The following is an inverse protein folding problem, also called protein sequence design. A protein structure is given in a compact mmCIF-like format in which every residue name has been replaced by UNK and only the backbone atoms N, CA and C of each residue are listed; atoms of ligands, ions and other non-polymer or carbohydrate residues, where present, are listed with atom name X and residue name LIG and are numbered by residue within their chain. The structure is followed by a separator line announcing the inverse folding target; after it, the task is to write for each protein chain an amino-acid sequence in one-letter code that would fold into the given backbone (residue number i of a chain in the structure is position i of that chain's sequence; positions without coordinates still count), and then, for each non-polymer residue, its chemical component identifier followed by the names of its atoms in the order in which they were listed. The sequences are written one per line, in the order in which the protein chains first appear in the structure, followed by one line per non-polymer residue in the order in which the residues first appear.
data_IF_673612205028
#
_entry.id   IF_673612205028
#
_cell.length_a   1.000
_cell.length_b   1.000
_cell.length_c   1.000
_cell.angle_alpha   90.00
_cell.angle_beta   90.00
_cell.angle_gamma   90.00
#
_symmetry.space_group_name_H-M   'P 1'
#
loop_
_entity.id
_entity.type
_entity.pdbx_description
1 polymer ?
#
# COMPACT_ATOMS: atom_id res chain seq x y z
N UNK A 1 -23.73 5.44 -4.27
CA UNK A 1 -22.16 5.79 -4.15
C UNK A 1 -21.80 6.62 -5.29
N UNK A 2 -21.49 7.77 -4.65
CA UNK A 2 -20.98 8.84 -5.67
C UNK A 2 -18.98 8.32 -5.68
N UNK A 3 -19.24 7.79 -6.53
CA UNK A 3 -17.71 7.50 -6.98
C UNK A 3 -16.44 8.20 -6.43
N UNK A 4 -15.94 8.65 -5.12
CA UNK A 4 -15.13 9.48 -5.34
C UNK A 4 -13.69 8.99 -6.08
N UNK A 5 -13.49 9.51 -6.81
CA UNK A 5 -12.04 9.06 -8.32
C UNK A 5 -10.96 8.66 -6.92
N UNK A 6 -10.67 7.34 -6.76
CA UNK A 6 -9.90 7.02 -6.20
C UNK A 6 -8.63 7.53 -7.11
N UNK A 7 -7.60 8.22 -5.97
CA UNK A 7 -6.71 8.53 -7.15
C UNK A 7 -5.98 7.22 -7.11
N UNK A 8 -5.52 6.66 -8.11
CA UNK A 8 -4.28 5.47 -8.39
C UNK A 8 -3.53 5.54 -9.00
N UNK A 9 -2.52 6.71 -8.33
CA UNK A 9 -1.49 6.85 -8.85
C UNK A 9 0.02 6.88 -7.80
N UNK A 10 1.09 6.34 -8.57
CA UNK A 10 2.03 6.44 -7.58
C UNK A 10 3.39 7.08 -8.38
N UNK A 11 4.59 7.04 -7.31
CA UNK A 11 5.73 7.38 -8.23
C UNK A 11 6.88 6.67 -7.75
N UNK A 12 7.66 6.11 -8.48
CA UNK A 12 8.80 5.26 -7.47
C UNK A 12 10.03 6.45 -8.06
N UNK A 13 10.77 6.51 -7.30
CA UNK A 13 11.96 7.15 -7.36
C UNK A 13 13.41 6.76 -6.96
N UNK A 14 14.51 7.04 -8.06
CA UNK A 14 15.58 6.37 -8.94
C UNK A 14 16.71 7.41 -8.95
N UNK A 15 17.77 6.87 -8.08
CA UNK A 15 18.86 7.72 -8.31
C UNK A 15 19.29 7.77 -9.67
N UNK A 16 18.83 6.85 -10.68
CA UNK A 16 19.38 7.24 -11.97
C UNK A 16 18.25 6.40 -12.42
N UNK A 17 17.87 7.12 -14.49
CA UNK A 17 16.76 6.36 -14.43
C UNK A 17 17.03 4.84 -15.13
N UNK A 18 15.72 4.25 -14.91
CA UNK A 18 15.80 2.55 -14.47
C UNK A 18 15.53 2.43 -16.52
N UNK A 19 16.56 1.20 -16.50
CA UNK A 19 15.65 0.48 -17.27
C UNK A 19 14.52 -0.40 -17.31
N UNK A 20 13.57 -0.35 -18.18
CA UNK A 20 12.62 -0.99 -17.55
C UNK A 20 12.31 -1.77 -19.27
N UNK A 21 11.68 -3.19 -19.38
CA UNK A 21 11.48 -3.84 -20.46
C UNK A 21 10.01 -4.03 -20.15
N UNK A 22 9.04 -3.02 -20.80
CA UNK A 22 8.10 -2.66 -20.71
C UNK A 22 6.71 -4.00 -21.46
N UNK A 23 7.97 -4.95 -22.54
CA UNK A 23 7.02 -5.72 -22.97
C UNK A 23 6.81 -6.85 -22.10
N UNK A 24 8.13 -7.69 -21.23
CA UNK A 24 8.27 -7.92 -19.64
C UNK A 24 7.58 -7.55 -19.05
N UNK A 25 7.26 -6.29 -18.62
CA UNK A 25 6.27 -6.07 -18.06
C UNK A 25 5.09 -6.03 -17.84
N UNK A 26 4.24 -6.09 -19.31
CA UNK A 26 2.66 -6.36 -19.49
C UNK A 26 2.99 -8.17 -19.54
N UNK A 27 4.00 -8.19 -20.08
CA UNK A 27 3.40 -10.34 -19.89
C UNK A 27 3.60 -10.94 -18.47
N UNK A 28 4.13 -10.01 -17.32
CA UNK A 28 3.88 -10.72 -16.11
C UNK A 28 2.38 -10.18 -15.82
N UNK A 29 2.08 -8.60 -16.06
CA UNK A 29 0.41 -8.34 -15.66
C UNK A 29 -0.30 -8.74 -16.21
N UNK A 30 -0.31 -9.75 -17.50
CA UNK A 30 -1.41 -10.30 -18.10
C UNK A 30 -1.53 -11.80 -17.71
N UNK A 31 -0.04 -12.17 -17.03
CA UNK A 31 -0.13 -13.38 -16.25
C UNK A 31 -1.34 -13.74 -15.30
N UNK A 32 -0.98 -12.39 -14.32
CA UNK A 32 -1.94 -12.02 -13.01
C UNK A 32 -3.14 -11.80 -13.13
N UNK A 33 -3.51 -10.93 -14.13
CA UNK A 33 -4.69 -11.18 -14.89
C UNK A 33 -5.58 -12.50 -15.31
N UNK A 34 -4.65 -13.04 -16.12
CA UNK A 34 -5.28 -14.33 -16.34
C UNK A 34 -6.15 -15.25 -15.47
N UNK A 35 -4.74 -15.26 -14.22
CA UNK A 35 -5.40 -16.52 -12.93
C UNK A 35 -6.54 -15.26 -12.49
N UNK A 36 -6.88 -14.24 -12.46
CA UNK A 36 -8.03 -13.64 -11.99
C UNK A 36 -9.05 -13.42 -12.64
N UNK A 37 -9.35 -13.90 -14.00
CA UNK A 37 -10.32 -14.13 -14.92
C UNK A 37 -10.25 -13.03 -15.80
N UNK A 38 -9.43 -11.76 -15.65
CA UNK A 38 -9.64 -10.68 -16.20
C UNK A 38 -8.95 -10.64 -17.68
N UNK A 39 -10.11 -9.46 -18.67
CA UNK A 39 -8.85 -9.24 -19.61
C UNK A 39 -7.19 -9.01 -19.36
N UNK A 40 -6.85 -9.48 -19.96
CA UNK A 40 -5.40 -9.21 -21.20
C UNK A 40 -5.32 -7.83 -21.60
N UNK A 41 -4.27 -6.74 -20.75
CA UNK A 41 -4.07 -5.61 -21.39
C UNK A 41 -2.94 -5.73 -22.85
N UNK A 42 -3.21 -4.66 -23.52
CA UNK A 42 -3.06 -4.89 -24.95
C UNK A 42 -1.80 -3.22 -25.17
N UNK A 43 -0.90 -3.67 -25.60
CA UNK A 43 0.14 -2.20 -26.06
C UNK A 43 -0.64 -1.05 -26.88
N UNK A 44 -0.81 0.06 -26.31
CA UNK A 44 -1.27 1.12 -26.97
C UNK A 44 -0.16 1.79 -27.84
N UNK A 45 -0.58 1.95 -29.24
CA UNK A 45 0.49 2.45 -30.61
C UNK A 45 0.57 3.66 -29.80
N UNK A 46 0.05 4.04 -28.78
CA UNK A 46 1.08 5.49 -27.98
C UNK A 46 2.49 5.18 -27.29
N UNK A 47 2.69 3.96 -27.61
CA UNK A 47 3.72 3.69 -26.29
C UNK A 47 5.06 3.87 -26.97
N UNK A 48 6.25 4.35 -25.76
CA UNK A 48 7.15 4.41 -26.69
C UNK A 48 8.64 4.08 -25.56
N UNK A 49 9.24 4.00 -25.84
CA UNK A 49 10.94 3.55 -24.73
C UNK A 49 10.76 4.16 -23.18
N UNK A 50 10.03 5.58 -23.42
CA UNK A 50 9.49 6.69 -22.06
C UNK A 50 8.55 6.00 -21.11
N UNK A 51 7.77 5.54 -21.86
CA UNK A 51 5.95 5.75 -21.32
C UNK A 51 5.22 4.58 -22.44
N UNK A 52 4.58 3.66 -21.59
CA UNK A 52 3.73 2.70 -21.92
C UNK A 52 2.84 2.60 -21.17
N UNK A 53 1.66 2.60 -22.07
CA UNK A 53 0.23 2.67 -22.10
C UNK A 53 -0.08 1.30 -22.34
N UNK A 54 -0.31 0.33 -21.37
CA UNK A 54 -1.08 -1.13 -21.31
C UNK A 54 -3.02 -1.06 -21.00
N UNK A 55 -3.66 -0.88 -21.89
CA UNK A 55 -5.05 -1.55 -22.04
C UNK A 55 -5.87 -2.04 -22.91
N UNK A 56 -7.09 -2.10 -21.88
CA UNK A 56 -8.40 -3.09 -22.46
C UNK A 56 -9.77 -1.71 -22.52
N UNK A 57 -10.92 -2.74 -22.96
CA UNK A 57 -12.21 -2.08 -23.24
C UNK A 57 -12.33 -1.44 -21.18
N UNK A 58 -11.95 -1.99 -20.33
CA UNK A 58 -12.76 -1.64 -18.89
C UNK A 58 -11.06 -0.84 -18.27
N UNK A 59 -10.06 -1.00 -18.45
CA UNK A 59 -8.69 0.01 -17.84
C UNK A 59 -7.48 -0.31 -18.49
N UNK A 60 -6.84 0.48 -17.89
CA UNK A 60 -5.34 1.04 -18.43
C UNK A 60 -4.54 1.14 -17.57
N UNK A 61 -3.31 1.18 -17.75
CA UNK A 61 -2.26 1.25 -17.02
C UNK A 61 -1.01 1.83 -17.72
N UNK A 62 -0.62 3.30 -16.87
CA UNK A 62 0.53 4.11 -17.59
C UNK A 62 1.61 4.03 -16.87
N UNK A 63 2.58 3.49 -17.38
CA UNK A 63 3.70 3.87 -16.88
C UNK A 63 4.65 5.10 -17.54
N UNK A 64 5.17 6.13 -17.20
CA UNK A 64 6.11 6.97 -17.35
C UNK A 64 7.62 7.20 -16.87
N UNK A 65 8.52 7.04 -17.75
CA UNK A 65 9.42 7.21 -17.15
C UNK A 65 10.13 9.01 -17.46
N UNK A 66 10.74 9.24 -16.13
CA UNK A 66 10.76 11.24 -16.26
C UNK A 66 12.53 11.02 -15.97
N UNK A 67 13.33 11.62 -16.65
CA UNK A 67 14.37 11.75 -16.47
C UNK A 67 14.87 13.05 -15.68
N UNK A 68 14.28 13.29 -14.59
CA UNK A 68 14.22 14.10 -13.57
C UNK A 68 13.97 13.97 -12.69
N UNK A 69 14.58 14.42 -11.20
CA UNK A 69 13.88 14.43 -10.02
C UNK A 69 12.07 14.59 -9.66
N UNK A 70 11.74 13.83 -9.12
CA UNK A 70 10.61 14.12 -8.79
C UNK A 70 9.95 15.45 -7.61
N UNK A 71 8.96 16.09 -8.86
CA UNK A 71 8.76 17.72 -8.35
C UNK A 71 8.23 17.52 -7.43
N UNK A 72 8.39 18.51 -6.07
CA UNK A 72 8.80 18.61 -4.63
C UNK A 72 7.27 19.35 -4.17
N UNK A 73 6.80 20.19 -4.89
CA UNK A 73 5.22 21.06 -5.28
C UNK A 73 4.22 19.74 -4.57
N UNK A 74 3.40 20.01 -4.20
CA UNK A 74 2.33 18.75 -3.95
C UNK A 74 2.86 17.97 -2.40
N UNK A 75 4.29 17.61 -2.23
CA UNK A 75 4.85 16.51 -1.40
C UNK A 75 5.05 16.95 0.01
N UNK A 76 4.57 18.23 0.42
CA UNK A 76 4.44 18.89 1.66
C UNK A 76 4.16 18.00 2.53
N UNK A 77 2.69 17.66 2.59
CA UNK A 77 1.65 16.94 3.46
C UNK A 77 2.32 15.69 3.23
N UNK A 78 2.81 14.54 2.71
CA UNK A 78 3.29 13.50 2.50
C UNK A 78 4.95 13.23 3.19
N UNK A 79 5.17 14.12 3.29
CA UNK A 79 6.88 14.49 3.80
C UNK A 79 6.94 15.05 5.12
N UNK A 80 5.56 16.00 5.85
CA UNK A 80 5.06 16.03 7.00
C UNK A 80 4.85 15.02 7.70
N UNK A 81 3.68 14.07 6.98
CA UNK A 81 3.02 13.25 7.55
C UNK A 81 3.92 12.33 8.98
N UNK A 82 3.49 12.26 9.80
CA UNK A 82 3.73 11.55 11.16
C UNK A 82 4.00 9.92 10.79
N UNK A 83 3.16 9.15 10.14
CA UNK A 83 3.71 8.30 9.54
C UNK A 83 4.69 8.08 8.27
N UNK A 84 5.02 8.83 7.34
CA UNK A 84 5.90 9.15 6.86
C UNK A 84 7.54 9.36 7.82
N UNK A 85 7.32 10.16 8.51
CA UNK A 85 8.35 10.61 9.38
C UNK A 85 8.65 8.87 10.55
N UNK A 86 8.08 8.37 10.60
CA UNK A 86 7.84 7.56 11.72
C UNK A 86 8.91 6.05 10.63
N UNK A 87 9.07 6.70 9.54
CA UNK A 87 10.03 5.33 8.75
C UNK A 87 11.70 5.72 8.98
N UNK A 88 11.83 6.53 9.50
CA UNK A 88 13.55 6.95 10.05
C UNK A 88 13.93 6.85 8.95
N UNK A 89 13.20 7.08 7.56
CA UNK A 89 14.34 7.44 6.14
C UNK A 89 13.98 9.04 6.27
N UNK A 90 14.95 9.44 5.41
CA UNK A 90 15.09 10.87 4.80
C UNK A 90 14.71 10.70 3.74
N UNK A 91 13.17 11.21 3.67
CA UNK A 91 12.92 11.34 2.25
C UNK A 91 12.75 12.40 1.08
N UNK A 92 13.24 13.48 2.30
CA UNK A 92 13.61 14.69 1.53
C UNK A 92 14.34 14.71 0.60
N UNK A 93 15.88 14.04 1.68
CA UNK A 93 17.20 13.89 0.81
C UNK A 93 17.17 12.71 -0.14
N UNK A 94 16.85 12.39 0.10
CA UNK A 94 16.29 10.88 -1.31
C UNK A 94 15.85 11.64 -2.71
N UNK A 95 14.52 12.71 -2.21
CA UNK A 95 13.97 13.41 -3.66
C UNK A 95 15.26 14.22 -4.35
N UNK A 96 15.66 15.03 -3.13
CA UNK A 96 16.73 15.74 -3.44
C UNK A 96 17.72 15.17 -4.39
N UNK A 97 18.35 14.16 -4.12
CA UNK A 97 19.43 13.38 -4.51
C UNK A 97 18.99 12.62 -5.84
N UNK A 98 17.59 12.67 -6.01
CA UNK A 98 17.26 11.82 -7.18
C UNK A 98 17.36 12.38 -8.51
N UNK A 99 17.21 11.03 -9.80
CA UNK A 99 17.71 11.70 -10.82
C UNK A 99 16.45 11.40 -12.40
N UNK A 100 15.69 10.54 -11.64
CA UNK A 100 14.51 10.01 -12.20
C UNK A 100 13.70 10.01 -10.96
N UNK A 101 12.22 9.61 -11.54
CA UNK A 101 11.31 9.26 -11.19
C UNK A 101 10.45 8.45 -12.14
N UNK A 102 9.11 7.40 -11.80
CA UNK A 102 8.67 6.23 -12.72
C UNK A 102 7.15 6.62 -12.24
N UNK A 103 6.07 7.54 -12.90
CA UNK A 103 4.66 7.60 -12.65
C UNK A 103 4.13 5.96 -13.11
N UNK A 104 3.36 5.73 -12.35
CA UNK A 104 2.46 4.75 -12.80
C UNK A 104 0.99 5.14 -12.44
N UNK A 105 0.09 5.02 -13.35
CA UNK A 105 -1.59 5.34 -13.01
C UNK A 105 -1.54 3.59 -13.03
N UNK A 106 -3.21 3.99 -12.90
CA UNK A 106 -4.16 2.80 -13.24
C UNK A 106 -5.75 3.34 -13.41
N UNK A 107 -6.56 3.69 -14.17
CA UNK A 107 -7.61 4.42 -14.85
C UNK A 107 -8.43 3.34 -15.48
N UNK A 108 -9.92 3.83 -15.13
CA UNK A 108 -10.62 3.63 -16.06
C UNK A 108 -10.82 3.50 -17.52
N UNK A 109 -11.32 1.98 -18.39
CA UNK A 109 -11.19 2.51 -19.72
C UNK A 109 -10.08 2.17 -20.74
N UNK A 110 -10.37 2.38 -21.97
CA UNK A 110 -8.91 2.41 -22.47
C UNK A 110 -7.95 3.45 -22.77
N UNK A 111 -8.36 4.33 -21.91
CA UNK A 111 -7.24 5.45 -22.63
C UNK A 111 -7.11 6.80 -20.64
N UNK A 112 -6.54 7.15 -20.37
CA UNK A 112 -6.52 8.22 -19.81
C UNK A 112 -7.57 9.05 -19.55
N UNK A 113 -7.75 9.86 -20.74
CA UNK A 113 -8.78 10.72 -21.40
C UNK A 113 -9.49 10.35 -22.49
N UNK A 114 -10.42 9.93 -21.36
CA UNK A 114 -11.80 9.37 -22.25
C UNK A 114 -12.49 10.21 -23.37
N UNK A 115 -12.54 9.24 -24.41
CA UNK A 115 -13.53 10.39 -25.57
C UNK A 115 -15.01 9.98 -25.20
N UNK A 116 -15.47 9.18 -24.74
CA UNK A 116 -16.47 8.11 -24.40
C UNK A 116 -16.83 7.77 -22.95
N UNK A 117 -18.06 7.97 -22.24
CA UNK A 117 -18.25 7.43 -21.15
C UNK A 117 -17.57 6.06 -20.84
N UNK A 118 -16.91 6.17 -19.91
CA UNK A 118 -16.32 4.32 -19.35
C UNK A 118 -16.96 3.85 -18.17
N UNK A 119 -17.37 2.83 -18.14
CA UNK A 119 -18.14 2.34 -17.06
C UNK A 119 -16.88 1.31 -16.14
N UNK A 120 -16.92 2.29 -14.84
CA UNK A 120 -15.59 2.34 -14.06
C UNK A 120 -15.44 1.08 -13.76
N UNK A 121 -14.50 0.51 -13.07
CA UNK A 121 -13.49 -0.54 -12.76
C UNK A 121 -13.88 -0.62 -11.35
N UNK A 122 -13.88 -2.12 -10.70
CA UNK A 122 -13.85 -1.75 -9.56
C UNK A 122 -12.46 -1.61 -8.81
N UNK A 123 -12.83 -0.74 -7.55
CA UNK A 123 -11.90 -0.59 -6.88
C UNK A 123 -10.57 -1.33 -7.00
N UNK A 124 -11.17 -2.09 -5.85
CA UNK A 124 -9.92 -3.66 -5.84
C UNK A 124 -9.02 -3.53 -7.01
N UNK A 125 -9.89 -3.82 -7.87
CA UNK A 125 -9.12 -4.53 -9.08
C UNK A 125 -8.32 -3.29 -9.32
N UNK A 126 -8.12 -2.04 -9.55
CA UNK A 126 -7.42 -1.27 -10.20
C UNK A 126 -6.25 -0.80 -9.17
N UNK A 127 -6.32 -1.01 -7.72
CA UNK A 127 -5.50 -1.18 -6.42
C UNK A 127 -4.84 -2.55 -6.67
N UNK A 128 -4.86 -3.29 -6.79
CA UNK A 128 -4.37 -4.99 -6.69
C UNK A 128 -3.57 -4.43 -8.23
N UNK A 129 -4.01 -4.13 -9.48
CA UNK A 129 -3.18 -3.87 -10.69
C UNK A 129 -2.31 -2.67 -10.21
N UNK A 130 -2.45 -1.63 -9.50
CA UNK A 130 -1.53 -0.87 -9.06
C UNK A 130 -0.50 -1.20 -8.83
N UNK A 131 -0.62 -2.11 -7.06
CA UNK A 131 0.18 -2.89 -6.56
C UNK A 131 1.39 -3.95 -7.20
N UNK A 132 0.67 -4.45 -8.27
CA UNK A 132 1.56 -5.29 -9.36
C UNK A 132 2.13 -4.86 -9.41
N UNK A 133 1.90 -3.74 -10.71
CA UNK A 133 2.76 -3.40 -11.50
C UNK A 133 3.67 -2.33 -10.71
N UNK A 134 3.55 -2.00 -9.72
CA UNK A 134 4.99 -1.10 -8.70
C UNK A 134 5.55 -2.05 -8.28
N UNK A 135 5.37 -3.97 -7.43
CA UNK A 135 6.19 -4.35 -7.15
C UNK A 135 6.93 -5.13 -8.50
N UNK A 136 6.26 -5.31 -9.61
CA UNK A 136 6.74 -5.71 -10.88
C UNK A 136 7.86 -4.77 -11.64
N UNK A 137 7.88 -3.20 -11.31
CA UNK A 137 8.80 -1.88 -11.77
C UNK A 137 10.06 -2.44 -10.46
N UNK A 138 9.57 -2.50 -9.38
CA UNK A 138 10.82 -2.63 -8.19
C UNK A 138 11.48 -3.68 -8.37
N UNK A 139 11.14 -4.81 -9.05
CA UNK A 139 11.60 -5.93 -9.52
C UNK A 139 12.63 -5.76 -10.33
N UNK A 140 12.23 -4.89 -11.98
CA UNK A 140 13.56 -4.99 -12.83
C UNK A 140 14.06 -3.96 -12.65
N UNK A 141 13.79 -2.99 -11.99
CA UNK A 141 15.03 -1.80 -10.86
C UNK A 141 14.34 -1.43 -9.93
N UNK A 142 15.36 -1.51 -8.58
CA UNK A 142 14.63 -1.40 -7.51
C UNK A 142 14.54 0.34 -7.36
N UNK A 143 13.86 0.76 -6.67
CA UNK A 143 13.38 2.17 -6.35
C UNK A 143 13.71 2.32 -4.99
N UNK A 144 14.11 3.68 -4.53
CA UNK A 144 14.70 3.84 -3.55
C UNK A 144 13.35 4.31 -2.50
N UNK A 145 12.35 4.93 -3.19
CA UNK A 145 11.11 5.14 -2.28
C UNK A 145 9.89 5.16 -3.23
N UNK A 146 9.12 4.74 -2.66
CA UNK A 146 7.46 5.12 -3.33
C UNK A 146 6.98 6.13 -2.83
N UNK A 147 5.96 7.25 -3.82
CA UNK A 147 5.15 7.63 -3.23
C UNK A 147 3.65 7.12 -3.73
N UNK A 148 2.73 7.40 -2.69
CA UNK A 148 1.41 6.70 -3.31
C UNK A 148 0.54 7.99 -2.67
N UNK A 149 -0.27 8.47 -4.33
CA UNK A 149 -1.06 9.69 -4.16
C UNK A 149 -2.36 9.51 -3.39
N UNK A 150 -2.80 8.23 -3.30
CA UNK A 150 -4.22 7.77 -2.94
C UNK A 150 -4.53 8.23 -1.04
N UNK A 151 -3.24 8.18 -0.51
CA UNK A 151 -2.95 8.23 1.02
C UNK A 151 -1.70 9.38 0.94
N UNK A 152 -1.22 10.08 0.45
CA UNK A 152 -0.19 11.23 -0.10
C UNK A 152 1.11 10.53 0.83
N UNK A 153 1.72 9.35 1.20
CA UNK A 153 2.58 8.85 1.73
C UNK A 153 3.80 8.39 0.99
N UNK A 154 4.83 7.99 1.72
CA UNK A 154 6.50 7.72 1.36
C UNK A 154 6.48 6.31 2.00
N UNK A 155 7.03 5.43 0.99
CA UNK A 155 7.43 3.98 1.51
C UNK A 155 8.61 3.82 0.95
N UNK A 156 9.44 2.74 1.58
CA UNK A 156 10.98 2.53 2.36
C UNK A 156 10.92 1.54 0.59
N UNK A 157 12.11 1.20 0.43
CA UNK A 157 12.38 0.10 -0.72
C UNK A 157 12.13 -1.30 0.02
N UNK A 158 12.24 -1.45 1.24
CA UNK A 158 11.74 -2.44 1.92
C UNK A 158 10.78 -3.27 2.36
N UNK A 159 9.40 -1.78 2.05
CA UNK A 159 8.29 -1.60 2.36
C UNK A 159 7.52 -2.48 1.49
N UNK A 160 8.11 -1.62 -0.14
CA UNK A 160 7.80 -2.08 -1.42
C UNK A 160 8.29 -3.58 -1.73
N UNK A 161 9.34 -4.10 -0.98
CA UNK A 161 9.78 -5.63 -1.30
C UNK A 161 8.65 -6.45 -0.45
N UNK A 162 8.38 -6.15 1.18
CA UNK A 162 7.32 -6.85 1.79
C UNK A 162 5.78 -6.94 1.27
N UNK A 163 5.61 -5.87 0.46
CA UNK A 163 4.11 -5.57 -0.46
C UNK A 163 4.06 -6.60 -1.48
N UNK A 164 5.61 -7.15 -1.99
CA UNK A 164 5.70 -7.75 -3.18
C UNK A 164 4.78 -9.02 -3.60
N UNK A 165 4.50 -9.76 -2.11
CA UNK A 165 3.69 -10.67 -1.79
C UNK A 165 2.47 -10.59 -1.64
N UNK A 166 1.54 -9.61 -1.37
CA UNK A 166 0.51 -9.37 -1.42
C UNK A 166 -0.18 -8.99 -2.57
N UNK A 167 -1.53 -9.33 -2.64
CA UNK A 167 -2.62 -8.91 -3.65
C UNK A 167 -2.89 -7.62 -3.51
N UNK A 168 -3.30 -7.09 -2.28
CA UNK A 168 -3.39 -5.34 -2.24
C UNK A 168 -2.56 -4.94 -0.76
N UNK A 169 -1.92 -3.95 -0.55
CA UNK A 169 -1.56 -3.39 0.18
C UNK A 169 -2.37 -2.20 1.07
N UNK A 170 -2.54 -2.87 1.97
CA UNK A 170 -2.91 -1.57 3.04
C UNK A 170 -2.91 0.04 2.92
N UNK A 171 -1.59 -0.45 3.29
CA UNK A 171 -0.61 0.35 3.91
C UNK A 171 -0.24 1.45 2.88
N UNK A 172 -0.52 1.05 1.18
CA UNK A 172 -0.61 1.90 0.09
C UNK A 172 -1.35 2.94 -0.12
N UNK A 173 -2.92 2.53 0.39
CA UNK A 173 -4.03 2.99 0.15
C UNK A 173 -4.62 3.84 1.66
N UNK A 174 -4.32 3.61 2.87
CA UNK A 174 -5.46 4.00 3.43
C UNK A 174 -4.44 4.88 4.38
N UNK A 175 -4.40 6.08 4.30
CA UNK A 175 -4.38 7.50 5.32
C UNK A 175 -4.28 7.68 6.76
N UNK A 176 -3.77 7.47 7.36
CA UNK A 176 -3.71 7.19 8.75
C UNK A 176 -3.72 8.70 9.75
N UNK A 177 -5.25 9.18 10.26
CA UNK A 177 -5.22 10.37 11.12
C UNK A 177 -5.14 10.29 12.68
N UNK A 178 -4.09 10.46 13.84
CA UNK A 178 -4.35 9.89 14.73
C UNK A 178 -5.35 11.18 15.60
N UNK A 179 -5.61 11.36 16.54
CA UNK A 179 -6.30 11.54 17.42
C UNK A 179 -6.00 11.74 18.83
N UNK A 180 -5.49 12.46 19.63
CA UNK A 180 -5.32 12.92 20.97
C UNK A 180 -5.84 12.66 22.09
N UNK A 181 -6.55 13.31 21.87
CA UNK A 181 -7.93 13.52 23.15
C UNK A 181 -9.61 13.05 22.07
N UNK A 182 -10.39 12.99 24.00
CA UNK A 182 -9.97 12.33 24.53
C UNK A 182 -9.44 11.17 25.46
N UNK A 183 -8.95 10.11 24.36
CA UNK A 183 -8.19 8.85 24.22
C UNK A 183 -7.76 8.52 23.34
N UNK A 184 -6.35 8.08 23.01
CA UNK A 184 -5.09 8.16 21.73
C UNK A 184 -6.21 7.23 20.92
N UNK A 185 -6.27 7.88 19.48
CA UNK A 185 -6.85 7.21 18.27
C UNK A 185 -6.30 7.24 17.36
N UNK A 186 -6.39 6.08 16.53
CA UNK A 186 -5.68 6.24 15.15
C UNK A 186 -7.24 5.47 14.02
N UNK A 187 -7.55 7.12 13.36
CA UNK A 187 -8.84 6.39 12.18
C UNK A 187 -7.65 6.42 10.64
N UNK A 188 -8.15 5.17 10.03
CA UNK A 188 -7.41 4.75 8.73
C UNK A 188 -8.82 4.96 7.78
N UNK A 189 -8.33 6.51 7.17
CA UNK A 189 -8.74 6.82 6.08
C UNK A 189 -8.72 6.08 4.77
N UNK A 190 -10.04 5.93 3.81
CA UNK A 190 -9.79 5.18 2.53
C UNK A 190 -9.70 3.27 3.06
N UNK A 191 -9.87 3.17 4.47
CA UNK A 191 -9.96 1.30 4.86
C UNK A 191 -11.32 0.84 4.18
N UNK A 192 -12.96 1.63 4.18
CA UNK A 192 -13.40 1.51 3.52
C UNK A 192 -13.56 0.93 2.05
N UNK A 193 -12.86 1.24 1.57
CA UNK A 193 -12.57 0.94 0.26
C UNK A 193 -11.88 -0.71 0.34
N UNK A 194 -11.51 -1.29 1.42
CA UNK A 194 -10.56 -2.43 1.47
C UNK A 194 -11.85 -3.33 2.51
N UNK A 195 -12.11 -2.49 3.42
CA UNK A 195 -13.33 -3.60 4.42
C UNK A 195 -15.04 -2.85 4.37
N UNK A 196 -15.40 -2.23 3.82
CA UNK A 196 -16.53 -1.35 3.66
C UNK A 196 -16.91 -0.66 4.75
N UNK A 197 -15.93 0.07 5.72
CA UNK A 197 -16.34 0.64 6.41
C UNK A 197 -15.03 1.06 6.80
N UNK A 198 -14.90 2.19 7.71
CA UNK A 198 -13.58 3.07 8.44
C UNK A 198 -13.46 2.48 9.43
N UNK A 199 -12.35 2.05 9.67
CA UNK A 199 -11.64 1.39 10.51
C UNK A 199 -11.00 2.63 11.65
N UNK A 200 -11.03 2.46 12.68
CA UNK A 200 -10.58 3.20 13.90
C UNK A 200 -10.39 2.22 15.01
N UNK A 201 -8.71 2.72 15.57
CA UNK A 201 -8.37 1.99 16.59
C UNK A 201 -8.31 3.02 17.61
N UNK A 202 -8.96 2.66 18.78
CA UNK A 202 -9.29 3.24 20.11
C UNK A 202 -8.41 3.25 21.27
N UNK A 203 -7.86 3.61 22.17
CA UNK A 203 -7.75 3.54 23.56
C UNK A 203 -6.08 2.92 23.56
N UNK A 204 -5.20 3.61 22.23
CA UNK A 204 -3.85 3.32 22.13
C UNK A 204 -3.03 3.93 23.26
N UNK A 205 -2.36 3.32 23.56
CA UNK A 205 -1.35 3.70 24.66
C UNK A 205 -0.40 4.93 24.60
N UNK A 206 -0.05 6.05 25.58
CA UNK A 206 0.64 7.26 24.99
C UNK A 206 2.40 7.18 24.17
N UNK A 207 2.75 5.72 25.22
CA UNK A 207 4.02 5.74 24.30
C UNK A 207 4.40 4.05 23.31
N UNK A 208 2.81 3.97 22.93
CA UNK A 208 2.96 3.02 21.70
C UNK A 208 3.55 4.08 20.31
N UNK A 209 4.53 3.88 19.92
CA UNK A 209 5.14 4.48 18.63
C UNK A 209 3.46 4.45 17.44
N UNK A 210 3.77 5.10 16.20
CA UNK A 210 3.22 5.77 15.35
C UNK A 210 3.54 4.46 14.42
N UNK A 211 4.27 3.74 14.21
CA UNK A 211 4.58 2.64 13.55
C UNK A 211 3.96 1.11 13.55
N UNK A 212 4.06 1.38 14.93
CA UNK A 212 3.63 -0.29 15.74
C UNK A 212 1.92 -0.01 15.52
N UNK A 213 1.35 1.08 15.46
CA UNK A 213 -0.01 1.80 15.53
C UNK A 213 -0.27 1.27 13.71
N UNK A 214 0.37 1.56 13.15
CA UNK A 214 0.21 1.47 11.98
C UNK A 214 0.29 -0.13 11.29
N UNK A 215 1.05 -1.24 11.79
CA UNK A 215 1.54 -2.25 11.58
C UNK A 215 -0.49 -2.71 12.14
N UNK A 216 -0.24 -2.72 13.55
CA UNK A 216 -1.70 -3.01 13.62
C UNK A 216 -2.85 -3.05 12.79
N UNK A 217 -2.81 -1.51 12.68
CA UNK A 217 -4.13 -1.20 11.55
C UNK A 217 -4.34 -2.05 9.93
N UNK A 218 -2.48 -2.34 9.61
CA UNK A 218 -2.71 -3.25 8.20
C UNK A 218 -2.42 -4.93 8.55
N UNK A 219 -2.73 -5.25 10.33
CA UNK A 219 -2.69 -6.87 9.85
C UNK A 219 -4.16 -6.98 10.43
N UNK A 220 -4.78 -5.71 11.21
CA UNK A 220 -6.85 -6.48 10.92
C UNK A 220 -7.07 -6.17 9.80
N UNK A 221 -6.85 -5.63 8.53
CA UNK A 221 -7.08 -5.03 7.53
C UNK A 221 -6.60 -6.40 6.80
N UNK A 222 -5.61 -6.46 6.76
CA UNK A 222 -5.25 -7.91 5.60
C UNK A 222 -5.39 -9.15 5.94
N UNK A 223 -5.91 -9.59 7.20
CA UNK A 223 -6.12 -10.54 7.85
C UNK A 223 -7.61 -10.51 7.28
N UNK A 224 -8.55 -9.74 7.30
CA UNK A 224 -9.85 -9.49 7.32
C UNK A 224 -10.41 -9.86 5.78
N UNK A 225 -9.24 -9.00 4.90
CA UNK A 225 -9.59 -9.12 3.72
C UNK A 225 -9.34 -11.04 3.55
N UNK A 226 -8.04 -11.56 3.93
CA UNK A 226 -8.06 -12.70 3.97
C UNK A 226 -8.82 -13.98 4.21
N UNK A 227 -9.94 -13.31 5.06
CA UNK A 227 -10.89 -14.03 5.82
C UNK A 227 -10.91 -14.84 6.75
N UNK A 228 -9.30 -14.63 7.36
CA UNK A 228 -8.70 -15.27 8.50
C UNK A 228 -9.65 -14.50 10.30
N UNK A 229 -9.92 -13.39 9.50
CA UNK A 229 -10.16 -12.09 10.83
C UNK A 229 -11.63 -11.60 10.71
N UNK A 230 -12.89 -11.95 11.40
CA UNK A 230 -14.08 -11.71 10.78
C UNK A 230 -14.39 -10.40 11.14
N UNK A 231 -14.12 -9.68 12.46
CA UNK A 231 -14.24 -8.54 12.65
C UNK A 231 -15.51 -7.97 13.07
N UNK A 232 -16.34 -8.75 13.37
CA UNK A 232 -17.96 -8.95 13.99
C UNK A 232 -17.96 -8.31 15.20
N UNK A 233 -18.96 -8.08 15.22
CA UNK A 233 -19.92 -7.02 16.81
C UNK A 233 -19.87 -7.60 17.85
N UNK A 234 -18.95 -7.21 18.51
CA UNK A 234 -19.19 -8.10 19.60
C UNK A 234 -17.33 -9.09 19.93
N UNK A 235 -16.71 -9.32 18.67
CA UNK A 235 -15.65 -10.35 18.61
C UNK A 235 -14.14 -9.73 19.82
N UNK A 236 -13.74 -10.51 20.41
CA UNK A 236 -12.17 -10.54 21.51
C UNK A 236 -11.35 -10.96 20.70
N UNK A 237 -10.47 -9.97 20.09
CA UNK A 237 -9.55 -10.52 19.49
C UNK A 237 -8.18 -10.32 20.66
N UNK A 238 -8.12 -11.58 21.51
CA UNK A 238 -7.29 -12.20 22.63
C UNK A 238 -5.74 -12.95 22.28
N UNK A 239 -5.33 -12.20 23.07
CA UNK A 239 -4.13 -12.49 22.77
C UNK A 239 -3.14 -13.81 24.08
N UNK A 240 -2.29 -14.66 23.79
CA UNK A 240 -1.60 -15.66 24.29
C UNK A 240 -1.42 -14.68 25.83
N UNK A 241 -1.09 -13.77 25.94
CA UNK A 241 -1.06 -12.71 27.43
C UNK A 241 -1.90 -12.12 28.16
N UNK A 242 -3.15 -12.26 27.82
CA UNK A 242 -4.60 -12.05 28.59
C UNK A 242 -4.85 -10.09 27.79
N UNK A 243 -4.58 -9.75 26.95
CA UNK A 243 -4.45 -8.48 25.78
C UNK A 243 -5.53 -8.73 24.64
N UNK A 244 -6.62 -8.21 25.52
CA UNK A 244 -7.77 -8.46 24.45
C UNK A 244 -8.07 -6.82 23.27
N UNK A 245 -8.62 -6.94 22.29
CA UNK A 245 -8.86 -6.19 21.57
C UNK A 245 -10.71 -6.28 21.27
N UNK A 246 -11.46 -5.35 21.43
CA UNK A 246 -12.68 -5.45 21.07
C UNK A 246 -13.21 -4.68 19.91
N UNK A 247 -14.38 -6.20 19.54
CA UNK A 247 -14.50 -5.15 18.06
C UNK A 247 -16.13 -4.50 18.05
N UNK A 248 -16.34 -3.38 17.50
CA UNK A 248 -17.64 -3.06 17.62
C UNK A 248 -17.53 -2.28 16.14
N UNK A 249 -19.06 -1.70 15.51
CA UNK A 249 -19.60 -1.61 14.49
C UNK A 249 -20.70 -0.18 15.31
N UNK A 250 -19.98 1.04 14.58
CA UNK A 250 -20.70 2.42 15.14
C UNK A 250 -21.35 2.63 14.18
N UNK A 251 -22.45 3.15 14.16
CA UNK A 251 -23.77 3.97 13.10
C UNK A 251 -22.87 4.82 12.22
N UNK A 252 -23.42 4.70 10.92
CA UNK A 252 -23.29 5.80 10.10
C UNK A 252 -23.51 6.97 10.51
N UNK A 253 -22.54 7.79 9.71
CA UNK A 253 -22.59 9.08 10.16
C UNK A 253 -22.42 10.12 8.76
N UNK A 254 -21.97 11.62 8.66
CA UNK A 254 -22.02 12.55 8.06
C UNK A 254 -20.89 11.62 6.83
N UNK A 255 -19.74 11.73 8.10
CA UNK A 255 -18.02 11.35 8.11
C UNK A 255 -17.65 10.42 7.18
N UNK A 256 -18.75 9.33 7.92
CA UNK A 256 -18.36 7.75 7.21
C UNK A 256 -20.03 7.40 7.11
N UNK A 257 -20.62 7.22 5.66
CA UNK A 257 -21.73 6.95 5.67
C UNK A 257 -22.28 5.18 5.57
N UNK A 258 -21.13 4.56 5.67
CA UNK A 258 -21.75 3.32 5.30
C UNK A 258 -21.09 2.53 7.07
N UNK A 259 -21.12 3.98 8.00
CA UNK A 259 -20.59 3.70 10.09
C UNK A 259 -19.00 3.31 10.01
N UNK A 260 -18.48 2.77 11.11
CA UNK A 260 -17.39 2.63 11.33
C UNK A 260 -17.01 1.55 12.18
N UNK A 261 -16.09 0.73 11.84
CA UNK A 261 -15.38 -0.52 12.33
C UNK A 261 -14.68 -0.05 13.21
N UNK A 262 -14.90 -0.43 14.81
CA UNK A 262 -14.03 0.27 15.87
C UNK A 262 -13.46 -0.77 16.78
N UNK A 263 -11.95 -0.82 16.66
CA UNK A 263 -11.46 -1.59 17.32
C UNK A 263 -10.80 -0.94 18.38
N UNK A 264 -11.04 -1.36 19.72
CA UNK A 264 -10.43 -0.84 20.68
C UNK A 264 -9.94 -1.86 21.87
N UNK A 265 -8.70 -1.60 22.75
CA UNK A 265 -8.18 -1.84 23.86
C UNK A 265 -9.43 -2.05 25.03
N UNK A 266 -9.22 -3.13 25.81
CA UNK A 266 -10.15 -3.37 26.98
C UNK A 266 -10.26 -2.18 28.06
N UNK A 267 -9.39 -1.41 28.13
CA UNK A 267 -9.67 -0.58 29.28
C UNK A 267 -10.26 1.06 28.98
N UNK A 268 -11.71 0.78 29.44
CA UNK A 268 -12.47 1.87 29.65
C UNK A 268 -12.73 2.85 28.97
N UNK A 269 -12.11 3.09 27.61
CA UNK A 269 -11.85 4.11 26.83
C UNK A 269 -13.03 4.75 25.84
N UNK A 270 -13.73 3.58 25.93
CA UNK A 270 -15.55 3.42 24.86
C UNK A 270 -16.19 4.48 25.60
N UNK A 271 -16.06 5.29 26.78
CA UNK A 271 -16.93 6.27 27.12
C UNK A 271 -17.01 7.48 26.59
N UNK A 272 -15.75 7.78 25.98
CA UNK A 272 -15.88 9.05 24.98
C UNK A 272 -15.37 9.11 23.82
N UNK A 273 -16.58 9.52 22.32
CA UNK A 273 -15.66 9.27 21.51
C UNK A 273 -14.49 10.00 20.95
N UNK A 274 -13.53 9.96 20.47
CA UNK A 274 -12.21 10.42 20.18
C UNK A 274 -12.51 12.13 19.23
N UNK A 275 -12.01 13.35 19.68
CA UNK A 275 -12.33 13.96 19.19
C UNK A 275 -11.40 14.67 17.57
N UNK A 276 -11.62 14.47 16.24
CA UNK A 276 -11.04 14.55 15.06
C UNK A 276 -11.41 16.33 14.54
N UNK A 277 -9.69 16.26 14.84
CA UNK A 277 -10.03 17.58 13.76
C UNK A 277 -10.64 17.33 12.61
N UNK A 278 -11.60 18.51 12.07
CA UNK A 278 -12.40 18.36 11.13
C UNK A 278 -11.27 18.65 9.55
N UNK A 279 -10.32 18.63 9.68
CA UNK A 279 -9.55 18.20 8.55
C UNK A 279 -9.26 17.27 7.24
N UNK A 280 -10.42 17.35 6.52
CA UNK A 280 -10.62 16.31 5.60
C UNK A 280 -9.67 16.28 4.48
N UNK A 281 -9.12 15.27 5.27
CA UNK A 281 -7.58 14.38 3.97
C UNK A 281 -7.62 14.75 2.97
N UNK A 282 -6.82 15.36 2.58
CA UNK A 282 -7.02 15.69 0.71
C UNK A 282 -5.95 15.37 0.21
N UNK A 283 -6.16 13.64 -0.73
CA UNK A 283 -5.36 12.93 -1.29
C UNK A 283 -4.30 13.93 -2.29
N UNK A 284 -2.57 13.96 -2.65
CA UNK A 284 -2.22 14.03 -3.62
C UNK A 284 -3.06 14.37 -5.43
N UNK A 285 -3.13 15.78 -5.14
CA UNK A 285 -3.79 16.13 -6.86
C UNK A 285 -3.27 15.46 -8.17
N UNK A 286 -2.65 14.59 -7.94
CA UNK A 286 -2.26 13.38 -9.26
C UNK A 286 -0.57 14.35 -9.37
N UNK A 287 0.01 13.15 -10.47
CA UNK A 287 1.30 13.73 -10.82
C UNK A 287 0.99 14.40 -12.65
N UNK A 288 -0.04 14.81 -13.09
CA UNK A 288 -0.05 15.21 -14.01
C UNK A 288 1.23 16.39 -14.48
N UNK A 289 2.20 16.03 -15.98
CA UNK A 289 2.80 16.86 -16.37
C UNK A 289 1.84 18.80 -16.05
N UNK A 290 2.87 19.13 -15.87
CA UNK A 290 2.42 21.02 -15.70
C UNK A 290 2.04 21.29 -17.32
N UNK A 291 0.67 21.75 -17.73
CA UNK A 291 -0.05 22.15 -18.88
C UNK A 291 0.98 22.44 -19.71
N UNK A 292 1.78 22.29 -20.45
CA UNK A 292 2.38 23.05 -21.30
C UNK A 292 1.88 24.13 -22.42
N UNK A 293 1.67 25.83 -21.87
CA UNK A 293 1.03 26.19 -23.22
C UNK A 293 0.57 25.62 -24.14
N UNK A 294 -0.85 25.69 -24.91
CA UNK A 294 -0.98 24.87 -25.81
C UNK A 294 -0.34 25.60 -26.98
N UNK A 295 0.33 24.58 -28.25
CA UNK A 295 1.44 24.30 -28.89
C UNK A 295 0.25 25.30 -29.80
N UNK A 296 0.89 26.43 -30.45
CA UNK A 296 -0.04 27.15 -32.01
C UNK A 296 -0.37 25.96 -33.18
N UNK A 297 -1.10 26.43 -33.61
CA UNK A 297 -1.92 25.19 -34.66
C UNK A 297 -0.12 25.23 -35.74
N UNK A 298 -0.24 24.07 -35.53
CA UNK A 298 0.56 23.31 -37.07
C UNK A 298 0.26 22.94 -38.08
N UNK A 299 0.58 23.52 -39.15
CA UNK A 299 -0.43 22.82 -40.35
C UNK A 299 -0.51 20.95 -40.68
N UNK A 300 -1.28 20.61 -41.56
CA UNK A 300 -1.89 19.11 -41.44
C UNK A 300 -0.97 18.31 -42.57
N UNK A 301 0.13 17.49 -42.16
CA UNK A 301 0.78 16.68 -42.81
C UNK A 301 -0.34 15.20 -42.87
N UNK A 302 -0.29 14.91 -44.22
CA UNK A 302 -0.59 14.05 -44.85
C UNK A 302 -0.27 12.82 -44.80
N UNK A 303 -1.27 11.44 -43.91
CA UNK A 303 -1.41 10.28 -44.30
C UNK A 303 -0.10 9.42 -45.04
N UNK A 304 -0.12 8.67 -43.64
CA UNK A 304 1.38 7.13 -44.85
C UNK A 304 1.00 6.10 -44.10
N UNK A 305 -0.25 5.22 -44.64
CA UNK A 305 0.27 3.82 -43.87
C UNK A 305 0.92 2.34 -44.45
N UNK A 306 1.29 1.87 -43.34
CA UNK A 306 1.88 0.65 -44.09
C UNK A 306 1.49 -0.52 -43.59
N UNK A 307 1.68 -1.94 -44.99
CA UNK A 307 0.71 -3.22 -44.81
C UNK A 307 1.00 -3.69 -43.97
N UNK A 308 0.34 -4.80 -43.11
CA UNK A 308 0.06 -5.90 -42.22
C UNK A 308 0.64 -7.46 -42.41
N UNK A 309 1.66 -8.04 -41.58
CA UNK A 309 0.93 -9.58 -41.13
C UNK A 309 2.36 -10.63 -41.21
N UNK A 310 1.62 -11.49 -39.74
CA UNK A 310 2.84 -12.72 -39.91
C UNK A 310 3.47 -12.61 -38.56
N UNK A 311 2.64 -13.52 -37.66
CA UNK A 311 1.97 -14.43 -36.93
C UNK A 311 2.74 -16.11 -37.33
N UNK A 312 2.58 -16.27 -35.80
CA UNK A 312 2.91 -17.48 -35.33
C UNK A 312 2.94 -18.10 -33.87
N UNK A 313 2.19 -18.99 -33.55
CA UNK A 313 1.81 -19.72 -32.46
C UNK A 313 2.56 -21.10 -31.75
N UNK A 314 2.24 -20.69 -30.30
CA UNK A 314 1.95 -22.37 -29.19
C UNK A 314 2.20 -22.25 -28.59
N UNK A 315 1.52 -22.98 -27.24
CA UNK A 315 0.70 -23.31 -26.34
C UNK A 315 1.41 -23.79 -25.08
N UNK A 316 1.07 -23.08 -24.32
CA UNK A 316 0.58 -23.88 -22.65
C UNK A 316 1.32 -25.16 -22.60
N UNK A 317 1.68 -25.58 -20.94
CA UNK A 317 1.13 -26.32 -20.07
C UNK A 317 1.38 -25.37 -18.42
N UNK A 318 -0.15 -26.12 -17.37
CA UNK A 318 -0.31 -25.65 -16.21
C UNK A 318 1.14 -26.12 -15.31
N UNK A 319 0.58 -26.31 -13.60
CA UNK A 319 -0.12 -25.28 -12.51
C UNK A 319 1.07 -26.23 -11.39
N UNK A 320 0.96 -25.64 -10.75
CA UNK A 320 1.02 -26.08 -9.12
C UNK A 320 0.72 -24.70 -8.08
N UNK A 321 -1.09 -24.68 -7.45
CA UNK A 321 -1.23 -24.42 -5.91
C UNK A 321 -0.18 -24.26 -4.85
N UNK A 322 -0.05 -23.06 -4.05
CA UNK A 322 0.37 -23.04 -2.77
C UNK A 322 -0.49 -22.56 -1.80
N UNK A 323 -1.32 -23.21 -0.62
CA UNK A 323 -1.74 -22.53 0.43
C UNK A 323 -0.63 -22.08 1.23
N UNK A 324 -1.02 -21.03 1.76
CA UNK A 324 -0.15 -20.43 3.09
C UNK A 324 -1.65 -19.66 4.54
N UNK A 325 -1.72 -19.94 5.36
CA UNK A 325 -0.68 -20.44 6.45
C UNK A 325 -0.83 -19.55 7.52
N UNK A 326 -1.67 -19.97 8.38
CA UNK A 326 -2.11 -18.58 9.60
C UNK A 326 -0.85 -18.34 10.60
N UNK A 327 0.47 -18.49 10.10
CA UNK A 327 1.20 -17.59 11.15
C UNK A 327 1.85 -16.44 11.06
N UNK A 328 1.50 -15.86 9.97
CA UNK A 328 1.66 -14.35 9.93
C UNK A 328 0.54 -13.56 11.28
N UNK A 329 -0.72 -14.42 11.43
CA UNK A 329 -1.36 -13.39 12.21
C UNK A 329 -0.59 -13.36 13.65
N UNK A 330 -0.20 -14.13 14.26
CA UNK A 330 0.62 -14.22 15.17
C UNK A 330 1.65 -13.34 15.52
N UNK A 331 2.67 -12.92 14.52
CA UNK A 331 3.19 -12.71 14.44
C UNK A 331 3.52 -10.92 14.66
N UNK A 332 2.39 -10.22 13.63
CA UNK A 332 2.02 -8.84 13.60
C UNK A 332 1.35 -8.00 15.11
N UNK A 333 0.66 -9.28 15.89
CA UNK A 333 -0.38 -9.03 16.70
C UNK A 333 1.11 -9.21 17.74
N UNK A 334 2.01 -10.43 18.14
CA UNK A 334 2.76 -10.74 19.25
C UNK A 334 3.85 -9.26 18.71
N UNK A 335 4.32 -8.87 17.93
CA UNK A 335 5.58 -8.11 17.56
C UNK A 335 5.35 -6.50 18.31
N UNK A 336 3.78 -6.22 18.07
CA UNK A 336 3.36 -5.07 18.53
C UNK A 336 3.17 -5.45 20.17
N UNK A 337 2.69 -5.97 20.88
CA UNK A 337 3.02 -6.73 22.29
C UNK A 337 3.72 -6.68 23.41
N UNK A 338 5.03 -6.87 22.48
CA UNK A 338 6.25 -7.75 22.89
C UNK A 338 7.30 -6.93 23.03
N UNK A 339 7.05 -5.59 22.03
CA UNK A 339 8.23 -4.11 22.01
C UNK A 339 7.71 -3.50 22.39
N UNK A 340 5.87 -3.09 22.54
CA UNK A 340 5.47 -1.84 22.34
C UNK A 340 5.14 -2.14 24.10
N UNK A 341 5.33 -2.60 24.82
CA UNK A 341 4.54 -2.84 26.24
C UNK A 341 5.79 -3.16 26.90
N UNK A 342 6.70 -4.32 27.34
CA UNK A 342 7.40 -4.67 28.03
C UNK A 342 8.48 -3.20 28.80
N UNK A 343 8.76 -2.14 27.62
CA UNK A 343 9.48 -0.82 27.52
C UNK A 343 9.14 -0.19 28.77
N UNK A 344 7.54 -0.53 29.65
CA UNK A 344 7.02 0.22 30.41
C UNK A 344 7.57 0.15 31.75
N UNK A 345 8.29 -0.79 31.78
CA UNK A 345 8.81 -1.18 33.42
C UNK A 345 10.28 -1.94 33.76
N UNK A 346 10.96 -1.50 33.13
CA UNK A 346 12.33 -2.56 33.69
C UNK A 346 13.68 -0.95 33.44
N UNK A 347 14.56 -1.09 34.01
CA UNK A 347 15.97 -0.05 34.29
C UNK A 347 16.95 -1.02 33.83
N UNK A 348 17.55 -0.19 32.58
CA UNK A 348 18.53 -0.70 31.89
C UNK A 348 19.62 -1.55 31.94
N UNK A 349 19.79 -2.24 32.90
CA UNK A 349 20.81 -2.85 33.77
C UNK A 349 20.98 -5.05 33.45
N UNK A 350 20.05 -5.25 32.67
CA UNK A 350 20.01 -6.22 32.49
C UNK A 350 20.49 -7.41 30.82
N UNK A 351 20.76 -6.16 30.06
CA UNK A 351 20.87 -6.86 28.55
C UNK A 351 22.44 -7.02 28.33
N UNK A 352 23.08 -6.87 29.46
CA UNK A 352 24.81 -7.49 30.12
C UNK A 352 24.82 -8.87 30.17
N UNK A 353 24.10 -9.83 30.92
CA UNK A 353 24.65 -11.18 31.72
C UNK A 353 23.89 -11.89 30.78
N UNK A 354 23.04 -11.92 29.88
CA UNK A 354 22.44 -12.64 29.27
C UNK A 354 23.15 -13.38 27.72
N UNK A 355 24.43 -13.34 27.33
CA UNK A 355 25.03 -12.93 26.43
C UNK A 355 26.55 -13.65 26.67
N UNK A 356 26.90 -13.85 27.55
CA UNK A 356 27.85 -14.48 27.90
C UNK A 356 28.06 -15.68 29.34
N UNK A 357 28.08 -16.80 29.25
CA UNK A 357 27.91 -18.08 29.68
C UNK A 357 27.05 -18.76 29.22
N UNK A 358 26.87 -19.38 28.55
CA UNK A 358 26.66 -20.99 28.57
C UNK A 358 26.68 -21.88 26.85
N UNK A 359 28.13 -22.16 26.58
CA UNK A 359 28.39 -22.88 25.63
C UNK A 359 29.10 -23.73 26.60
N UNK A 360 28.47 -24.73 27.14
CA UNK A 360 28.89 -25.73 27.85
C UNK A 360 28.07 -27.31 27.48
N UNK A 361 27.85 -28.19 26.43
CA UNK A 361 26.61 -28.82 26.14
C UNK A 361 26.55 -30.23 27.38
N UNK A 362 25.79 -30.88 27.78
CA UNK A 362 24.98 -32.28 28.37
C UNK A 362 25.57 -33.10 27.67
N UNK A 363 26.88 -33.95 28.21
CA UNK A 363 27.35 -34.91 27.68
C UNK A 363 27.40 -35.72 28.76
N UNK A 364 26.67 -37.08 29.24
CA UNK A 364 27.63 -38.09 29.63
C UNK A 364 27.18 -38.44 31.03
N UNK A 365 26.17 -39.09 31.26
CA UNK A 365 26.09 -39.77 32.98
C UNK A 365 27.28 -41.02 32.73
N UNK A 366 27.19 -41.12 34.03
CA UNK A 366 28.01 -43.08 34.64
C UNK A 366 27.73 -43.00 36.20
N UNK A 367 26.86 -43.54 37.07
CA UNK A 367 26.68 -44.43 37.52
C UNK A 367 28.50 -44.26 38.50
N UNK A 368 27.71 -44.44 40.36
CA UNK A 368 27.84 -45.12 41.56
C UNK A 368 29.29 -46.16 41.41
N UNK A 369 29.71 -46.23 42.61
CA UNK A 369 28.97 -46.73 43.95
C UNK A 369 29.96 -45.44 44.80
#
# INVERSE_FOLDING_TARGET
MTSSILNTQAALVYRAPPVIDFSALRARINADLATSGSPALEDSPMSSDEFALFRNARLHVTVAIHRTPLPTRGLQHALSAPATRSRRTDFAALIAQSRAHVIVSVGDGPAPIPLEPVTPAPPALKLALLHKTLSLLHAQAPAEALHTGANDLFHTAAEIETAATQAIVPGFVMHPLAADAPARALRMINSELLIGKVLEIHGIAEKVPVSMQLVLANTLVVQHIAGNLPLEDGDRLEDSVGMGLTVRHARPTAQAPEGRLVVAFDNDGLQRAPRWETATFKPHPGYSAPLAPPPAPAEEATEWSPPSAGGYSSRVVAAAENRSSNWMIWVGIGLFLWIGLPLLNIPQMVLQATFSEDLVGPAGDTRQP
#
